data_IF_163719084355
#
_entry.id   IF_163719084355
#
_cell.length_a   1.000
_cell.length_b   1.000
_cell.length_c   1.000
_cell.angle_alpha   90.00
_cell.angle_beta   90.00
_cell.angle_gamma   90.00
#
_symmetry.space_group_name_H-M   'P 1'
#
loop_
_entity.id
_entity.type
_entity.pdbx_description
1 polymer ?
#
# COMPACT_ATOMS: atom_id res chain seq x y z
N UNK A 1 13.75 8.95 19.56
CA UNK A 1 13.03 9.82 19.53
C UNK A 1 11.81 9.95 19.79
N UNK A 2 11.17 10.06 20.46
CA UNK A 2 9.57 10.04 20.83
C UNK A 2 8.85 10.93 19.44
N UNK A 3 9.49 12.33 19.25
CA UNK A 3 8.57 12.93 18.72
C UNK A 3 8.75 12.23 17.00
N UNK A 4 9.78 11.74 16.41
CA UNK A 4 10.19 11.41 15.31
C UNK A 4 9.11 9.79 15.43
N UNK A 5 9.05 9.18 16.23
CA UNK A 5 8.02 7.99 16.49
C UNK A 5 6.60 8.25 15.96
N UNK A 6 6.13 9.55 17.11
CA UNK A 6 4.56 10.09 16.85
C UNK A 6 4.73 10.48 15.07
N UNK A 7 5.65 11.45 14.51
CA UNK A 7 5.52 11.60 13.19
C UNK A 7 5.39 10.78 12.38
N UNK A 8 6.47 9.57 12.10
CA UNK A 8 6.10 8.14 11.32
C UNK A 8 5.38 7.87 11.63
N UNK A 9 4.36 7.27 12.33
CA UNK A 9 3.20 6.87 13.38
C UNK A 9 1.75 7.76 11.93
N UNK A 10 1.63 8.96 12.24
CA UNK A 10 1.15 9.69 11.72
C UNK A 10 1.12 9.96 10.33
N UNK A 11 2.54 9.58 9.88
CA UNK A 11 2.44 9.70 8.31
C UNK A 11 2.24 8.24 7.50
N UNK A 12 2.29 7.16 8.15
CA UNK A 12 2.04 5.81 8.20
C UNK A 12 0.52 5.82 8.16
N UNK A 13 0.15 6.43 8.92
CA UNK A 13 -1.44 6.22 8.88
C UNK A 13 -2.08 7.17 8.27
N UNK A 14 -1.64 8.31 7.37
CA UNK A 14 -2.00 9.07 6.59
C UNK A 14 -2.25 8.84 5.17
N UNK A 15 -1.24 7.87 5.41
CA UNK A 15 -0.86 6.94 3.98
C UNK A 15 -1.95 5.77 3.75
N UNK A 16 -2.11 5.33 4.64
CA UNK A 16 -3.01 4.17 4.72
C UNK A 16 -4.19 4.15 4.71
N UNK A 17 -5.30 5.72 5.39
CA UNK A 17 -6.10 6.53 4.71
C UNK A 17 -6.54 6.61 3.59
N UNK A 18 -5.27 7.44 2.51
CA UNK A 18 -5.08 7.68 1.27
C UNK A 18 -5.26 6.05 0.26
N UNK A 19 -4.88 5.55 0.73
CA UNK A 19 -4.97 3.79 0.21
C UNK A 19 -6.34 3.76 0.61
N UNK A 20 -7.17 3.38 1.35
CA UNK A 20 -8.85 3.45 1.88
C UNK A 20 -9.30 4.17 1.16
N UNK A 21 -8.97 5.25 0.82
CA UNK A 21 -9.70 6.16 0.24
C UNK A 21 -9.97 5.99 -1.06
N UNK A 22 -8.80 5.41 -2.05
CA UNK A 22 -8.41 5.32 -3.37
C UNK A 22 -9.35 3.79 -3.45
N UNK A 23 -9.54 2.98 -2.50
CA UNK A 23 -10.43 1.74 -2.65
C UNK A 23 -11.66 1.95 -3.26
N UNK A 24 -12.32 2.64 -1.77
CA UNK A 24 -13.51 3.48 -2.30
C UNK A 24 -13.83 4.52 -3.12
N UNK A 25 -13.41 4.77 -3.46
CA UNK A 25 -13.19 6.31 -4.16
C UNK A 25 -12.03 6.00 -5.69
N UNK A 26 -11.69 4.93 -6.15
CA UNK A 26 -10.69 5.32 -7.25
C UNK A 26 -10.54 6.04 -8.54
N UNK A 27 -11.66 6.60 -8.49
CA UNK A 27 -12.05 7.09 -10.20
C UNK A 27 -11.42 8.75 -9.29
N UNK A 28 -12.10 9.38 -8.31
CA UNK A 28 -11.50 10.55 -7.41
C UNK A 28 -9.75 10.31 -7.56
N UNK A 29 -9.14 9.06 -6.68
CA UNK A 29 -7.49 8.86 -7.02
C UNK A 29 -7.09 8.90 -8.72
N UNK A 30 -7.80 8.31 -9.37
CA UNK A 30 -7.36 8.67 -10.92
C UNK A 30 -7.41 9.74 -11.51
N UNK A 31 -8.33 10.81 -11.26
CA UNK A 31 -8.73 11.99 -11.25
C UNK A 31 -7.39 12.70 -10.56
N UNK A 32 -6.63 12.21 -9.89
CA UNK A 32 -6.47 13.48 -8.28
C UNK A 32 -4.32 12.90 -9.52
N UNK A 33 -4.29 11.73 -9.36
CA UNK A 33 -3.26 11.48 -10.54
C UNK A 33 -3.12 12.67 -11.98
N UNK A 34 -4.57 12.47 -13.22
CA UNK A 34 -4.55 12.78 -14.16
C UNK A 34 -4.10 14.43 -14.14
N UNK A 35 -4.71 15.07 -12.88
CA UNK A 35 -4.67 16.86 -12.83
C UNK A 35 -3.46 16.97 -12.30
N UNK A 36 -2.15 16.02 -11.62
CA UNK A 36 -0.73 16.53 -11.45
C UNK A 36 0.04 16.34 -12.65
N UNK A 37 -1.21 15.76 -13.86
CA UNK A 37 0.42 15.98 -14.73
C UNK A 37 0.69 14.08 -15.18
N UNK A 38 -0.28 12.98 -15.29
CA UNK A 38 0.18 12.06 -15.63
C UNK A 38 0.84 11.75 -16.67
N UNK A 39 1.69 11.09 -17.17
CA UNK A 39 2.40 10.45 -18.02
C UNK A 39 1.51 9.61 -18.55
N UNK A 40 0.08 8.45 -18.36
CA UNK A 40 -0.57 8.02 -18.43
C UNK A 40 -1.83 8.55 -18.93
N UNK A 41 -2.58 8.52 -19.96
CA UNK A 41 -3.99 8.83 -19.98
C UNK A 41 -5.47 7.45 -19.34
N UNK A 42 -5.79 8.36 -18.82
CA UNK A 42 -7.47 7.95 -18.00
C UNK A 42 -7.60 6.33 -17.92
N UNK A 43 -8.12 5.86 -18.95
CA UNK A 43 -7.80 4.11 -19.10
C UNK A 43 -6.67 3.47 -18.38
N UNK A 44 -5.77 3.82 -18.66
CA UNK A 44 -4.33 3.14 -18.46
C UNK A 44 -3.94 3.31 -16.50
N UNK A 45 -4.31 5.18 -16.17
CA UNK A 45 -4.06 5.12 -14.48
C UNK A 45 -5.65 4.58 -13.79
N UNK A 46 -6.58 4.48 -14.54
CA UNK A 46 -8.02 3.32 -13.95
C UNK A 46 -7.18 1.99 -14.00
N UNK A 47 -6.75 1.22 -14.83
CA UNK A 47 -6.61 0.00 -14.74
C UNK A 47 -5.33 -0.02 -13.53
N UNK A 48 -4.38 0.63 -13.87
CA UNK A 48 -3.51 0.75 -12.65
C UNK A 48 -3.88 1.30 -11.36
N UNK A 49 -5.22 1.92 -11.08
CA UNK A 49 -5.37 1.87 -9.87
C UNK A 49 -6.54 0.38 -9.47
N UNK A 50 -6.86 -0.17 -10.29
CA UNK A 50 -7.72 -1.24 -9.59
C UNK A 50 -6.96 -2.39 -9.59
N UNK A 51 -5.39 -2.50 -10.72
CA UNK A 51 -5.05 -3.54 -10.23
C UNK A 51 -4.04 -3.33 -9.18
N UNK A 52 -3.39 -1.98 -8.41
CA UNK A 52 -2.76 -1.67 -7.30
C UNK A 52 -3.52 -2.14 -6.11
N UNK A 53 -4.76 -2.38 -5.99
CA UNK A 53 -6.06 -2.24 -5.13
C UNK A 53 -6.30 -3.63 -4.88
N UNK A 54 -6.22 -4.14 -6.01
CA UNK A 54 -6.28 -5.96 -5.47
C UNK A 54 -4.76 -6.44 -5.14
N UNK A 55 -4.20 -5.70 -5.27
CA UNK A 55 -2.14 -6.27 -4.61
C UNK A 55 -2.62 -5.60 -2.95
N UNK A 56 -3.79 -4.85 -2.59
CA UNK A 56 -3.27 -4.47 -1.36
C UNK A 56 -4.88 -5.29 -0.45
N UNK A 57 -5.86 -5.61 -1.20
CA UNK A 57 -7.37 -5.64 -0.97
C UNK A 57 -7.98 -7.52 -1.16
N UNK A 58 -8.01 -8.47 -0.42
CA UNK A 58 -8.54 -8.10 1.06
C UNK A 58 -6.73 -7.66 1.99
N UNK A 59 -6.27 -7.11 3.19
CA UNK A 59 -5.18 -7.15 3.91
C UNK A 59 -5.67 -7.70 5.16
N UNK A 60 -6.05 -9.09 5.18
CA UNK A 60 -6.38 -9.71 6.49
C UNK A 60 -5.72 -9.43 7.59
N UNK A 61 -4.47 -9.07 7.68
CA UNK A 61 -3.48 -8.90 8.70
C UNK A 61 -3.34 -6.89 8.84
N UNK A 62 -4.18 -6.52 7.89
CA UNK A 62 -4.30 -4.88 8.15
C UNK A 62 -3.14 -4.04 7.18
N UNK A 63 -3.45 -3.49 6.16
CA UNK A 63 -3.00 -2.76 4.91
C UNK A 63 -1.69 -2.39 5.63
N UNK A 64 -0.44 -2.49 4.84
CA UNK A 64 0.61 -2.08 5.19
C UNK A 64 1.85 -2.64 6.20
N UNK A 65 1.23 -3.82 6.76
CA UNK A 65 1.82 -5.04 7.40
C UNK A 65 2.89 -5.53 6.69
N UNK A 66 4.00 -5.71 7.21
CA UNK A 66 5.72 -6.63 6.65
C UNK A 66 5.14 -7.98 7.17
N UNK A 67 4.61 -9.12 6.33
CA UNK A 67 4.69 -10.24 6.37
C UNK A 67 5.58 -11.14 6.48
N UNK A 68 5.74 -11.63 7.83
CA UNK A 68 7.45 -12.11 8.20
C UNK A 68 7.52 -13.73 7.59
N UNK A 69 7.03 -14.13 6.98
CA UNK A 69 7.46 -15.41 6.05
C UNK A 69 7.86 -15.08 4.61
N UNK A 70 7.29 -13.95 4.16
CA UNK A 70 7.31 -13.43 3.07
C UNK A 70 8.80 -11.95 2.93
N UNK A 71 8.62 -11.98 4.18
CA UNK A 71 10.35 -10.90 4.29
C UNK A 71 11.43 -12.10 4.58
N UNK A 72 11.28 -13.32 5.61
CA UNK A 72 11.98 -14.47 5.34
C UNK A 72 12.19 -14.61 4.08
N UNK A 73 11.55 -15.12 3.49
CA UNK A 73 12.14 -15.82 2.27
C UNK A 73 12.27 -14.68 1.19
N UNK A 74 12.38 -13.29 1.39
CA UNK A 74 13.04 -12.54 0.12
C UNK A 74 14.57 -12.48 0.92
N UNK A 75 15.17 -12.13 2.21
CA UNK A 75 16.55 -12.47 2.65
C UNK A 75 16.65 -13.14 2.51
N UNK A 76 16.37 -14.84 2.07
CA UNK A 76 16.93 -16.12 1.82
C UNK A 76 17.31 -15.93 0.85
N UNK A 77 16.41 -15.43 -0.56
CA UNK A 77 16.19 -15.17 -1.85
C UNK A 77 17.57 -14.42 -2.25
N UNK A 78 17.47 -13.50 -1.52
CA UNK A 78 18.57 -12.28 -2.12
C UNK A 78 20.07 -12.89 -1.29
N UNK A 79 19.76 -13.20 -0.46
CA UNK A 79 21.04 -13.45 -0.10
C UNK A 79 21.66 -14.94 -1.01
N UNK A 80 20.93 -15.86 -1.29
CA UNK A 80 21.04 -16.87 -2.46
C UNK A 80 21.55 -16.50 -3.70
N UNK A 81 20.86 -15.35 -4.08
CA UNK A 81 21.14 -14.57 -5.42
C UNK A 81 22.57 -14.31 -5.54
N UNK A 82 23.01 -13.82 -4.46
CA UNK A 82 24.47 -13.21 -3.90
C UNK A 82 24.39 -11.16 -4.23
N UNK A 83 22.63 -10.67 -4.15
CA UNK A 83 22.27 -9.64 -3.70
C UNK A 83 22.79 -9.20 -2.53
N UNK A 84 22.58 -9.89 -1.18
CA UNK A 84 23.26 -9.38 -0.01
C UNK A 84 24.30 -10.54 -0.06
N UNK A 85 25.22 -10.01 0.82
CA UNK A 85 26.23 -10.42 1.39
C UNK A 85 25.80 -11.56 2.91
N UNK A 86 25.07 -10.63 3.27
CA UNK A 86 24.83 -11.67 4.71
C UNK A 86 23.29 -11.04 4.97
N UNK A 87 22.57 -11.81 5.64
CA UNK A 87 21.11 -11.34 6.20
C UNK A 87 21.24 -9.94 6.94
N UNK A 88 20.20 -9.28 6.32
CA UNK A 88 19.98 -8.05 7.63
C UNK A 88 20.04 -8.57 9.23
N UNK A 89 20.44 -7.25 9.61
CA UNK A 89 19.98 -6.93 11.25
C UNK A 89 18.69 -7.30 11.50
N UNK A 90 18.10 -6.95 12.90
CA UNK A 90 17.09 -7.02 13.55
C UNK A 90 15.66 -6.14 13.51
N UNK A 91 16.71 -4.96 13.15
CA UNK A 91 16.28 -3.63 12.66
C UNK A 91 15.77 -3.18 11.29
N UNK A 92 16.18 -3.88 10.03
CA UNK A 92 15.68 -3.79 9.01
C UNK A 92 14.72 -3.63 8.21
N UNK A 93 13.71 -4.10 9.15
CA UNK A 93 12.05 -3.64 9.40
C UNK A 93 11.45 -4.11 10.70
N UNK A 94 10.31 -3.23 11.07
CA UNK A 94 9.63 -2.89 11.74
C UNK A 94 7.77 -3.09 11.57
N UNK A 95 7.13 -3.69 12.50
CA UNK A 95 5.48 -3.31 12.44
C UNK A 95 5.26 -2.69 13.63
N UNK A 96 5.84 -2.13 14.13
CA UNK A 96 5.70 -0.97 15.69
C UNK A 96 4.87 -0.02 14.71
N UNK A 97 5.24 0.94 13.81
CA UNK A 97 4.26 1.80 13.49
C UNK A 97 3.03 1.66 12.51
N UNK A 98 3.16 0.85 11.66
CA UNK A 98 2.17 0.40 11.29
C UNK A 98 0.61 -0.22 11.88
N UNK A 99 1.23 -1.41 12.95
CA UNK A 99 0.06 -1.19 14.10
C UNK A 99 -0.23 -0.22 14.50
N UNK A 100 0.64 0.91 14.87
CA UNK A 100 -0.05 2.05 15.68
C UNK A 100 -0.88 2.76 14.87
N UNK A 101 -0.20 2.50 13.89
CA UNK A 101 -1.16 3.45 12.91
C UNK A 101 -2.79 2.79 12.38
N UNK A 102 -2.36 1.50 12.28
CA UNK A 102 -4.15 0.50 12.13
C UNK A 102 -4.54 0.97 13.26
N UNK A 103 -4.55 1.15 14.41
CA UNK A 103 -5.11 1.18 15.53
C UNK A 103 -5.70 2.79 15.36
N UNK A 104 -4.91 3.66 15.29
CA UNK A 104 -5.80 5.24 14.83
C UNK A 104 -6.41 5.19 13.96
N UNK A 105 -6.18 4.60 12.93
CA UNK A 105 -7.36 4.26 11.93
C UNK A 105 -8.40 3.52 12.10
N UNK A 106 -8.57 2.89 13.07
CA UNK A 106 -9.65 2.03 14.05
C UNK A 106 -10.31 3.13 14.64
N UNK A 107 -9.76 3.59 15.23
CA UNK A 107 -10.44 4.96 16.20
C UNK A 107 -11.37 5.80 15.61
N UNK A 108 -10.64 6.15 14.60
CA UNK A 108 -11.81 6.67 13.49
C UNK A 108 -12.63 6.49 12.87
N UNK A 109 -12.65 4.60 12.72
CA UNK A 109 -13.57 4.58 12.01
C UNK A 109 -13.28 3.98 10.57
N UNK A 110 -11.98 4.30 10.45
CA UNK A 110 -11.54 4.08 8.27
C UNK A 110 -11.32 2.09 8.64
N UNK A 111 -11.52 1.56 7.67
CA UNK A 111 -11.46 0.64 7.38
C UNK A 111 -9.97 -0.17 6.49
N UNK A 112 -9.54 -1.14 6.95
CA UNK A 112 -8.16 -0.94 6.41
C UNK A 112 -7.66 -2.48 6.06
N UNK A 113 -9.00 -3.63 6.06
CA UNK A 113 -8.52 -5.13 5.84
C UNK A 113 -9.53 -5.06 4.40
N UNK A 114 -10.19 -4.15 3.66
CA UNK A 114 -10.99 -4.14 2.86
C UNK A 114 -11.09 -5.57 2.39
N UNK A 115 -12.52 -5.88 3.40
CA UNK A 115 -13.51 -7.32 3.24
C UNK A 115 -14.18 -6.87 2.40
N UNK A 116 -14.33 -7.90 1.17
CA UNK A 116 -15.27 -7.77 0.14
C UNK A 116 -14.94 -6.86 -1.45
N UNK A 117 -13.98 -6.26 -0.80
CA UNK A 117 -13.46 -5.46 -2.05
C UNK A 117 -13.14 -6.37 -3.40
N UNK A 118 -13.54 -5.53 -4.36
CA UNK A 118 -13.44 -6.27 -6.17
C UNK A 118 -12.78 -5.59 -6.61
N UNK A 119 -12.17 -6.27 -8.10
CA UNK A 119 -11.86 -5.43 -9.14
C UNK A 119 -13.07 -5.29 -9.84
N UNK A 120 -12.66 -3.84 -10.33
CA UNK A 120 -13.64 -3.44 -11.48
C UNK A 120 -12.85 -3.58 -12.85
N UNK A 121 -14.25 -4.05 -13.76
CA UNK A 121 -13.68 -4.44 -15.13
C UNK A 121 -13.49 -2.89 -15.43
N UNK A 122 -11.81 -2.64 -16.27
CA UNK A 122 -11.22 -1.86 -16.62
C UNK A 122 -11.02 -1.68 -18.55
N UNK A 123 -11.70 -0.67 -19.24
CA UNK A 123 -12.11 -1.02 -20.61
C UNK A 123 -10.17 0.17 -20.91
N UNK A 124 -9.72 -0.69 -21.53
CA UNK A 124 -8.34 -0.11 -21.72
C UNK A 124 -8.24 0.03 -23.69
N UNK A 125 -8.28 1.53 -23.57
CA UNK A 125 -7.90 2.66 -25.06
C UNK A 125 -6.91 2.77 -25.53
N UNK A 126 -6.42 3.12 -26.55
CA UNK A 126 -5.28 3.05 -27.15
C UNK A 126 -4.35 4.43 -26.77
N UNK A 127 -3.02 4.43 -26.81
CA UNK A 127 -3.08 5.57 -25.84
C UNK A 127 -3.17 5.41 -23.98
N UNK A 128 -4.42 5.16 -23.56
CA UNK A 128 -5.01 5.29 -22.78
C UNK A 128 -5.99 6.53 -22.34
N UNK A 129 -6.57 6.88 -24.11
CA UNK A 129 -7.57 7.91 -23.73
C UNK A 129 -8.98 8.07 -22.87
#
# INVERSE_FOLDING_TARGET
>A
DPAYRDITTRFVAGSLEGWAHCRDNADDCVNAVLDNGSALGTSHQAWQMNEINNLIWPSPDGAGMINSDAWAQTVDVATSSGDLQAAPDSGAYTNDYVEAALDLLKGKGIQTFGSGWQPKSVTLTEGGE
#
